data_IF_910190233926
#
_entry.id   IF_910190233926
#
_cell.length_a   1.000
_cell.length_b   1.000
_cell.length_c   1.000
_cell.angle_alpha   90.00
_cell.angle_beta   90.00
_cell.angle_gamma   90.00
#
_symmetry.space_group_name_H-M   'P 1'
#
loop_
_entity.id
_entity.type
_entity.pdbx_description
1 polymer ?
#
# COMPACT_ATOMS: atom_id res chain seq x y z
N UNK A 1 -19.98 95.22 -15.92
CA UNK A 1 -19.05 93.89 -16.16
C UNK A 1 -18.53 92.88 -15.36
N UNK A 2 -18.13 93.61 -14.29
CA UNK A 2 -17.17 92.58 -13.43
C UNK A 2 -17.99 91.46 -12.33
N UNK A 3 -18.81 92.28 -11.85
CA UNK A 3 -20.01 91.63 -10.81
C UNK A 3 -20.59 90.44 -11.25
N UNK A 4 -20.68 90.01 -12.94
CA UNK A 4 -21.26 89.23 -13.30
C UNK A 4 -20.16 87.95 -13.70
N UNK A 5 -18.89 88.13 -13.66
CA UNK A 5 -18.05 87.08 -13.92
C UNK A 5 -17.88 86.72 -12.06
N UNK A 6 -17.93 87.43 -11.58
CA UNK A 6 -17.39 87.27 -9.83
C UNK A 6 -18.75 86.31 -9.77
N UNK A 7 -20.07 86.63 -9.62
CA UNK A 7 -21.12 85.11 -9.40
C UNK A 7 -20.72 84.06 -10.56
N UNK A 8 -20.61 84.04 -11.49
CA UNK A 8 -19.71 82.77 -12.13
C UNK A 8 -18.95 82.07 -11.83
N UNK A 9 -17.70 82.83 -11.37
CA UNK A 9 -16.81 82.11 -10.47
C UNK A 9 -17.39 81.53 -9.41
N UNK A 10 -18.23 82.06 -9.04
CA UNK A 10 -18.58 81.35 -7.05
C UNK A 10 -19.54 79.96 -7.38
N UNK A 11 -20.02 80.06 -8.38
CA UNK A 11 -21.23 78.45 -8.61
C UNK A 11 -20.06 77.32 -9.61
N UNK A 12 -19.27 77.74 -10.35
CA UNK A 12 -18.39 76.93 -10.29
C UNK A 12 -17.72 76.45 -9.56
N UNK A 13 -17.07 76.92 -8.80
CA UNK A 13 -16.47 76.41 -7.34
C UNK A 13 -16.99 75.79 -6.79
N UNK A 14 -18.46 75.74 -6.53
CA UNK A 14 -19.00 75.29 -5.76
C UNK A 14 -20.06 73.73 -6.29
N UNK A 15 -19.97 73.57 -7.44
CA UNK A 15 -20.09 72.62 -8.83
C UNK A 15 -18.90 71.51 -8.26
N UNK A 16 -17.76 72.19 -8.44
CA UNK A 16 -16.70 71.39 -8.51
C UNK A 16 -16.03 70.58 -7.49
N UNK A 17 -16.80 71.48 -6.11
CA UNK A 17 -16.72 71.00 -4.68
C UNK A 17 -18.07 69.94 -4.34
N UNK A 18 -18.70 70.22 -5.07
CA UNK A 18 -19.98 69.02 -5.48
C UNK A 18 -19.78 67.63 -6.27
N UNK A 19 -18.83 67.88 -7.21
CA UNK A 19 -18.26 66.65 -7.78
C UNK A 19 -17.46 66.07 -6.85
N UNK A 20 -16.81 66.74 -6.29
CA UNK A 20 -15.50 65.74 -5.37
C UNK A 20 -16.08 65.15 -4.19
N UNK A 21 -16.90 65.03 -3.78
CA UNK A 21 -17.94 64.62 -2.33
C UNK A 21 -18.33 63.23 -3.25
N UNK A 22 -18.77 63.43 -4.35
CA UNK A 22 -19.19 62.00 -4.99
C UNK A 22 -18.34 60.53 -5.48
N UNK A 23 -17.14 61.05 -5.23
CA UNK A 23 -15.74 60.40 -5.43
C UNK A 23 -15.66 59.50 -4.07
N UNK A 24 -16.48 59.55 -2.94
CA UNK A 24 -16.31 58.86 -1.69
C UNK A 24 -17.57 58.07 -1.12
N UNK A 25 -18.18 56.94 -2.14
CA UNK A 25 -19.23 55.95 -2.22
C UNK A 25 -18.84 54.98 -2.59
N UNK A 26 -18.12 54.27 -2.91
CA UNK A 26 -18.15 53.08 -3.75
C UNK A 26 -17.72 52.19 -2.65
N UNK A 27 -18.34 52.07 -1.60
CA UNK A 27 -18.09 50.93 -0.49
C UNK A 27 -19.34 50.06 -1.04
N UNK A 28 -18.74 48.86 -2.17
CA UNK A 28 -18.96 47.97 -2.63
C UNK A 28 -18.73 47.00 -2.14
N UNK A 29 -19.37 46.89 -0.66
CA UNK A 29 -19.71 45.83 -0.06
C UNK A 29 -20.00 44.81 -0.77
N UNK A 30 -19.04 44.15 -2.16
CA UNK A 30 -18.85 43.39 -2.48
C UNK A 30 -18.43 41.69 -2.26
N UNK A 31 -18.71 40.89 -1.92
CA UNK A 31 -18.27 39.32 -0.98
C UNK A 31 -17.44 38.82 -2.37
N UNK A 32 -16.60 39.22 -2.83
CA UNK A 32 -15.67 38.30 -3.64
C UNK A 32 -14.07 38.33 -3.22
N UNK A 33 -14.19 36.99 -2.77
CA UNK A 33 -13.29 36.37 -3.16
C UNK A 33 -11.93 36.66 -3.64
N UNK A 34 -10.51 37.56 -3.47
CA UNK A 34 -9.92 38.10 -4.27
C UNK A 34 -9.43 36.56 -5.51
N UNK A 35 -9.31 36.07 -6.60
CA UNK A 35 -8.71 34.92 -7.91
C UNK A 35 -7.14 34.14 -6.89
N UNK A 36 -6.30 35.33 -6.43
CA UNK A 36 -5.37 34.82 -5.44
C UNK A 36 -5.89 34.14 -4.21
N UNK A 37 -6.72 34.86 -3.42
CA UNK A 37 -6.97 33.79 -1.75
C UNK A 37 -7.57 32.84 -2.38
N UNK A 38 -8.85 32.52 -3.72
CA UNK A 38 -9.09 31.42 -3.81
C UNK A 38 -7.42 30.18 -3.91
N UNK A 39 -6.72 30.68 -4.84
CA UNK A 39 -6.05 30.00 -5.10
C UNK A 39 -4.89 29.50 -4.17
N UNK A 40 -4.83 30.51 -2.79
CA UNK A 40 -3.96 30.52 -2.00
C UNK A 40 -5.17 29.08 -1.08
N UNK A 41 -6.30 29.17 -1.02
CA UNK A 41 -7.18 28.26 -0.28
C UNK A 41 -7.28 26.81 -0.60
N UNK A 42 -7.16 26.82 -1.98
CA UNK A 42 -7.03 25.52 -2.87
C UNK A 42 -6.04 24.78 -2.77
N UNK A 43 -4.54 25.94 -2.70
CA UNK A 43 -2.54 25.23 -2.16
C UNK A 43 -3.11 25.08 -1.25
N UNK A 44 -3.34 25.80 0.31
CA UNK A 44 -3.49 25.11 1.28
C UNK A 44 -3.78 24.07 1.59
N UNK A 45 -5.50 24.21 1.21
CA UNK A 45 -6.47 22.91 1.25
C UNK A 45 -5.60 21.59 0.58
N UNK A 46 -4.77 21.46 -0.97
CA UNK A 46 -3.93 20.66 -1.00
C UNK A 46 -3.02 19.94 -0.57
N UNK A 47 -2.04 21.26 -0.15
CA UNK A 47 -1.16 20.70 0.72
C UNK A 47 -1.79 20.12 2.25
N UNK A 48 -2.26 20.29 2.83
CA UNK A 48 -3.20 19.60 3.82
C UNK A 48 -3.34 18.63 3.94
N UNK A 49 -4.59 18.38 2.73
CA UNK A 49 -4.79 16.86 2.15
C UNK A 49 -3.38 16.12 2.22
N UNK A 50 -2.18 16.35 1.72
CA UNK A 50 -1.62 15.69 1.10
C UNK A 50 -0.26 15.60 2.09
N UNK A 51 -0.29 16.19 3.10
CA UNK A 51 0.32 16.59 4.58
C UNK A 51 -0.10 15.26 5.54
N UNK A 52 -1.40 15.26 5.31
CA UNK A 52 -2.48 14.02 6.24
C UNK A 52 -2.84 12.33 5.83
N UNK A 53 -1.65 12.37 3.98
CA UNK A 53 -1.93 10.85 3.71
C UNK A 53 -0.60 10.33 4.44
N UNK A 54 -0.89 9.59 5.30
CA UNK A 54 -0.48 8.61 5.74
C UNK A 54 -0.33 7.50 4.56
N UNK A 55 0.89 7.59 3.76
CA UNK A 55 0.93 6.59 2.61
C UNK A 55 1.63 5.00 3.29
N UNK A 56 0.49 4.31 3.08
CA UNK A 56 0.48 2.88 3.11
C UNK A 56 2.11 2.52 2.87
N UNK A 57 2.83 2.35 3.39
CA UNK A 57 4.42 1.93 3.39
C UNK A 57 3.91 0.60 3.09
N UNK A 58 5.49 -0.11 2.38
CA UNK A 58 5.58 -1.50 1.73
C UNK A 58 6.70 -1.81 1.88
N UNK A 59 7.24 -3.43 2.11
CA UNK A 59 8.51 -3.93 2.35
C UNK A 59 8.14 -5.25 1.21
N UNK A 60 8.94 -5.32 0.70
CA UNK A 60 9.14 -6.63 0.06
C UNK A 60 10.67 -7.68 -0.22
N UNK A 61 10.46 -8.38 1.04
CA UNK A 61 11.27 -9.39 1.14
C UNK A 61 11.23 -10.88 0.11
N UNK A 62 12.40 -10.72 -0.48
CA UNK A 62 12.25 -12.56 -1.49
C UNK A 62 13.25 -12.96 -0.92
N UNK A 63 12.64 -14.36 -0.53
CA UNK A 63 13.57 -15.54 0.03
C UNK A 63 13.52 -16.84 -0.86
N UNK A 64 14.90 -17.28 -0.78
CA UNK A 64 14.80 -18.10 -2.07
C UNK A 64 15.36 -19.69 -0.02
N UNK A 65 14.26 -20.66 -0.58
CA UNK A 65 14.68 -21.51 -0.07
C UNK A 65 15.23 -22.68 -0.72
N UNK A 66 16.65 -23.25 -0.62
CA UNK A 66 16.68 -24.24 -1.32
C UNK A 66 16.97 -25.50 -0.66
N UNK A 67 16.21 -27.05 -1.36
CA UNK A 67 16.09 -28.24 -1.55
C UNK A 67 16.81 -28.68 0.21
N UNK A 68 18.29 -28.50 0.05
CA UNK A 68 18.83 -28.79 1.48
C UNK A 68 18.56 -28.32 2.64
N UNK A 69 17.90 -26.82 2.51
CA UNK A 69 17.48 -26.22 3.96
C UNK A 69 16.14 -26.80 4.56
N UNK A 70 15.23 -27.68 3.88
CA UNK A 70 14.09 -28.35 4.32
C UNK A 70 14.63 -29.36 5.13
N UNK A 71 13.73 -29.13 6.65
CA UNK A 71 14.08 -29.94 8.04
C UNK A 71 12.83 -30.51 7.78
N UNK A 72 12.50 -32.27 8.18
CA UNK A 72 11.65 -33.03 8.38
C UNK A 72 11.20 -32.86 9.83
N UNK A 73 9.83 -32.74 10.19
CA UNK A 73 9.27 -32.26 11.24
C UNK A 73 8.68 -32.99 11.83
N UNK A 74 9.20 -34.40 12.75
CA UNK A 74 8.59 -35.79 13.11
C UNK A 74 7.12 -35.31 13.91
N UNK A 75 6.92 -34.51 14.85
CA UNK A 75 5.85 -34.09 15.63
C UNK A 75 4.81 -33.97 14.90
N UNK A 76 5.24 -32.77 13.63
CA UNK A 76 4.08 -32.53 13.10
C UNK A 76 4.00 -33.12 11.70
N UNK A 77 4.60 -34.20 11.17
CA UNK A 77 4.63 -34.78 10.21
C UNK A 77 4.44 -33.82 8.81
N UNK A 78 5.50 -32.41 8.73
CA UNK A 78 5.73 -31.57 7.68
C UNK A 78 7.27 -31.22 7.53
N UNK A 79 7.96 -30.72 6.40
CA UNK A 79 8.76 -29.91 6.44
C UNK A 79 9.04 -28.86 6.60
N UNK A 80 9.74 -28.16 7.20
CA UNK A 80 10.12 -26.84 7.51
C UNK A 80 11.16 -26.07 7.26
N UNK A 81 11.01 -25.06 6.87
CA UNK A 81 11.93 -23.78 6.63
C UNK A 81 11.96 -22.36 7.43
N UNK A 82 12.60 -21.90 7.71
CA UNK A 82 12.59 -20.82 8.91
C UNK A 82 13.78 -19.64 8.44
N UNK A 83 13.68 -18.64 8.60
CA UNK A 83 14.32 -17.65 7.54
C UNK A 83 14.08 -16.48 8.59
N UNK A 84 15.22 -15.89 9.20
CA UNK A 84 15.34 -14.51 9.25
C UNK A 84 14.01 -13.38 9.07
N UNK A 85 13.14 -12.39 9.55
CA UNK A 85 12.80 -11.38 8.82
C UNK A 85 12.48 -10.21 9.33
N UNK A 86 14.32 -9.62 9.67
CA UNK A 86 14.11 -7.97 10.58
C UNK A 86 12.94 -7.30 10.17
N UNK A 87 12.44 -6.96 9.24
CA UNK A 87 11.91 -6.32 9.00
C UNK A 87 10.22 -6.32 9.50
N UNK A 88 10.22 -7.33 9.54
CA UNK A 88 8.41 -8.07 10.67
C UNK A 88 8.84 -7.21 12.05
N UNK A 89 8.59 -5.71 12.28
CA UNK A 89 8.48 -4.91 13.23
C UNK A 89 7.71 -5.70 14.25
N UNK A 90 7.22 -4.76 15.76
CA UNK A 90 5.95 -5.09 16.17
C UNK A 90 4.95 -4.46 15.59
N UNK A 91 5.01 -3.08 14.90
CA UNK A 91 3.76 -2.25 14.55
C UNK A 91 2.96 -3.13 13.32
N UNK A 92 4.13 -3.55 12.39
CA UNK A 92 3.99 -4.63 11.43
C UNK A 92 2.85 -5.58 11.66
N UNK A 93 3.78 -5.85 12.77
CA UNK A 93 2.96 -7.99 13.16
C UNK A 93 1.50 -7.57 13.49
N UNK A 94 1.42 -6.23 14.75
CA UNK A 94 -0.04 -6.24 15.72
C UNK A 94 -1.05 -5.04 14.58
N UNK A 95 -0.64 -4.35 13.48
CA UNK A 95 -1.47 -3.62 12.68
C UNK A 95 -1.05 -3.71 10.96
N UNK A 96 0.00 -3.84 10.55
CA UNK A 96 0.21 -3.98 9.20
C UNK A 96 -0.49 -5.52 8.42
N UNK A 97 -0.11 -6.22 7.41
CA UNK A 97 -0.46 -7.18 6.71
C UNK A 97 0.58 -7.64 6.24
N UNK A 98 0.98 -9.53 6.44
CA UNK A 98 1.90 -9.68 5.61
C UNK A 98 1.54 -10.88 5.23
N UNK A 99 1.89 -10.87 3.77
CA UNK A 99 1.19 -11.44 2.39
C UNK A 99 2.45 -12.52 1.80
N UNK A 100 2.13 -13.79 1.93
CA UNK A 100 3.33 -14.24 1.48
C UNK A 100 2.76 -15.09 -0.48
N UNK A 101 4.15 -15.36 -0.81
CA UNK A 101 3.74 -15.87 -2.57
C UNK A 101 5.01 -16.98 -2.10
N UNK A 102 4.38 -17.65 -3.33
CA UNK A 102 5.62 -18.77 -3.97
C UNK A 102 5.38 -18.86 -5.19
N UNK A 103 6.40 -18.53 -5.49
CA UNK A 103 7.00 -18.90 -7.83
C UNK A 103 6.87 -20.13 -7.71
N UNK A 104 5.98 -20.82 -8.86
CA UNK A 104 5.48 -22.14 -9.13
C UNK A 104 6.18 -22.22 -10.66
N UNK A 105 6.85 -23.15 -11.39
CA UNK A 105 7.21 -23.82 -12.63
C UNK A 105 8.31 -22.92 -12.50
N UNK A 106 8.79 -22.65 -14.16
CA UNK A 106 10.55 -22.28 -14.12
C UNK A 106 10.47 -21.03 -14.57
N UNK A 107 11.46 -20.33 -14.17
CA UNK A 107 11.71 -19.27 -14.09
C UNK A 107 12.27 -18.30 -15.62
N UNK A 108 11.47 -17.42 -15.99
CA UNK A 108 11.67 -17.31 -17.69
C UNK A 108 10.80 -17.80 -18.20
N UNK A 109 9.90 -18.86 -18.36
CA UNK A 109 9.12 -20.17 -19.48
C UNK A 109 7.92 -19.63 -18.86
N UNK A 110 7.48 -20.87 -17.59
CA UNK A 110 5.88 -20.72 -17.22
C UNK A 110 5.87 -20.64 -15.88
N UNK A 111 6.86 -19.54 -15.20
CA UNK A 111 6.58 -19.46 -13.68
C UNK A 111 5.39 -18.18 -13.79
N UNK A 112 4.73 -19.13 -12.21
CA UNK A 112 3.60 -17.62 -12.25
C UNK A 112 3.93 -17.54 -10.42
N UNK A 113 3.03 -16.59 -9.82
CA UNK A 113 3.17 -16.05 -8.69
C UNK A 113 1.94 -16.71 -7.97
N UNK A 114 1.69 -17.42 -6.95
CA UNK A 114 0.74 -18.08 -6.09
C UNK A 114 0.86 -17.22 -5.02
N UNK A 115 -0.43 -17.23 -3.89
CA UNK A 115 -0.45 -16.64 -3.41
C UNK A 115 -0.63 -18.13 -2.10
N UNK A 116 0.23 -17.37 -0.60
CA UNK A 116 -0.16 -18.63 0.32
C UNK A 116 -1.04 -18.52 1.22
N UNK A 117 -1.52 -19.52 1.76
CA UNK A 117 -1.47 -21.17 1.45
C UNK A 117 -1.72 -21.88 -0.17
N UNK A 118 -0.04 -22.35 -1.06
CA UNK A 118 -0.86 -22.89 -2.06
C UNK A 118 -0.70 -24.54 -1.62
N UNK A 119 -2.27 -25.02 -2.35
CA UNK A 119 -2.49 -26.31 -2.61
C UNK A 119 -2.67 -26.81 -3.97
N UNK A 120 -2.01 -27.97 -4.12
CA UNK A 120 -2.07 -28.77 -5.59
C UNK A 120 -2.00 -30.23 -5.12
N UNK A 121 -2.99 -30.88 -6.25
CA UNK A 121 -3.63 -32.19 -5.70
C UNK A 121 -2.88 -32.92 -7.24
N UNK A 122 -2.27 -34.09 -6.42
CA UNK A 122 -1.05 -34.96 -7.41
C UNK A 122 -1.75 -36.42 -7.33
N UNK A 123 -1.98 -37.05 -8.07
CA UNK A 123 -2.35 -38.15 -8.41
C UNK A 123 -1.02 -39.62 -8.58
N UNK A 124 -0.98 -40.34 -7.57
CA UNK A 124 0.03 -41.20 -7.59
C UNK A 124 -0.02 -42.22 -8.40
N UNK A 125 -1.24 -42.47 -8.46
CA UNK A 125 -1.24 -44.15 -9.53
C UNK A 125 -2.79 -44.87 -8.66
N UNK A 126 -2.57 -46.25 -8.66
CA UNK A 126 -4.09 -46.80 -8.59
C UNK A 126 -3.36 -48.18 -7.41
N UNK A 127 -4.33 -47.97 -6.38
CA UNK A 127 -3.93 -49.15 -5.51
C UNK A 127 -3.89 -51.03 -6.00
N UNK A 128 -3.72 -51.82 -5.30
CA UNK A 128 -4.02 -53.10 -5.92
C UNK A 128 -5.41 -53.50 -6.37
N UNK A 129 -6.42 -52.97 -5.63
CA UNK A 129 -7.79 -52.75 -5.89
C UNK A 129 -8.14 -51.69 -7.26
N UNK A 130 -7.25 -51.51 -8.00
CA UNK A 130 -7.61 -50.33 -8.98
C UNK A 130 -8.34 -49.02 -8.31
N UNK A 131 -8.65 -48.71 -7.44
CA UNK A 131 -8.31 -47.08 -7.01
C UNK A 131 -7.44 -46.17 -6.73
N UNK A 132 -7.80 -44.79 -7.22
CA UNK A 132 -7.10 -43.61 -7.54
C UNK A 132 -6.28 -43.02 -6.49
N UNK A 133 -5.20 -43.32 -6.03
CA UNK A 133 -4.46 -42.67 -5.04
C UNK A 133 -4.16 -41.39 -5.20
N UNK A 134 -4.56 -40.21 -4.54
CA UNK A 134 -4.26 -38.95 -4.56
C UNK A 134 -4.24 -38.32 -3.33
N UNK A 135 -3.08 -37.32 -3.18
CA UNK A 135 -2.77 -36.44 -2.08
C UNK A 135 -2.66 -35.13 -2.55
N UNK A 136 -2.49 -34.33 -1.71
CA UNK A 136 -2.58 -33.22 -1.77
C UNK A 136 -1.34 -32.18 -0.95
N UNK A 137 -0.58 -31.62 -1.36
CA UNK A 137 0.09 -31.27 -0.75
C UNK A 137 -0.19 -29.38 -0.83
N UNK A 138 0.29 -29.01 0.65
CA UNK A 138 -0.23 -27.25 0.94
C UNK A 138 1.11 -27.08 0.95
N UNK A 139 1.75 -25.54 0.24
CA UNK A 139 3.01 -24.98 0.65
C UNK A 139 2.21 -23.82 1.69
N UNK A 140 2.82 -23.68 2.65
CA UNK A 140 2.10 -22.47 3.21
C UNK A 140 3.48 -21.47 4.23
N UNK A 141 3.06 -20.92 4.72
CA UNK A 141 3.80 -19.31 5.42
C UNK A 141 3.38 -18.77 6.74
N UNK A 142 4.03 -18.68 7.85
CA UNK A 142 3.71 -18.63 8.82
C UNK A 142 4.80 -17.27 9.37
N UNK A 143 4.62 -16.20 10.22
CA UNK A 143 5.09 -14.67 10.61
C UNK A 143 4.97 -14.97 11.98
N UNK A 144 6.69 -14.87 13.15
CA UNK A 144 6.40 -14.69 14.30
C UNK A 144 7.49 -13.47 14.37
N UNK A 145 6.67 -12.53 15.39
CA UNK A 145 7.21 -11.88 15.66
C UNK A 145 8.58 -11.81 16.97
N UNK A 146 9.42 -11.28 17.22
CA UNK A 146 10.63 -11.76 18.41
C UNK A 146 11.86 -11.29 18.31
N UNK A 147 12.80 -12.01 18.59
CA UNK A 147 14.16 -11.57 18.45
C UNK A 147 15.21 -12.99 18.16
N UNK A 148 15.40 -13.19 17.17
CA UNK A 148 14.50 -12.07 15.84
C UNK A 148 13.36 -12.59 15.30
N UNK A 149 12.16 -11.73 14.88
CA UNK A 149 11.58 -11.91 13.96
C UNK A 149 11.60 -12.97 12.64
N UNK A 150 11.05 -13.71 12.75
CA UNK A 150 10.91 -14.93 11.72
C UNK A 150 9.72 -15.28 10.78
N UNK A 151 9.97 -15.68 9.85
CA UNK A 151 8.78 -16.47 8.97
C UNK A 151 9.30 -18.08 8.46
N UNK A 152 8.50 -18.67 8.95
CA UNK A 152 8.36 -19.95 8.44
C UNK A 152 7.64 -20.68 7.75
N UNK A 153 8.46 -21.66 6.25
CA UNK A 153 7.69 -21.49 5.41
C UNK A 153 7.55 -22.91 5.47
N UNK A 154 6.04 -24.11 5.25
CA UNK A 154 6.07 -25.39 5.64
C UNK A 154 5.54 -26.15 4.26
N UNK A 155 5.80 -27.22 3.94
CA UNK A 155 5.40 -28.43 3.10
C UNK A 155 4.58 -29.61 3.36
N UNK A 156 3.43 -29.90 3.79
CA UNK A 156 2.95 -30.77 4.04
C UNK A 156 1.96 -31.38 3.14
N UNK A 157 2.08 -32.82 3.09
CA UNK A 157 1.24 -33.45 2.44
C UNK A 157 0.26 -34.09 3.41
N UNK A 158 -1.23 -34.32 2.65
CA UNK A 158 -2.47 -34.71 3.32
C UNK A 158 -2.44 -36.18 3.71
N UNK A 159 -1.47 -36.92 3.66
CA UNK A 159 -1.76 -38.58 3.78
C UNK A 159 -0.40 -38.04 4.76
N UNK A 160 0.53 -37.27 5.34
CA UNK A 160 1.12 -36.67 6.22
C UNK A 160 2.62 -37.39 6.64
N UNK A 161 2.63 -38.32 5.43
CA UNK A 161 4.15 -39.24 4.78
C UNK A 161 5.27 -38.54 4.36
N UNK A 162 6.23 -38.69 5.25
CA UNK A 162 7.70 -38.26 4.69
C UNK A 162 7.93 -38.95 3.22
N UNK A 163 8.50 -37.72 2.53
CA UNK A 163 8.96 -37.96 1.05
C UNK A 163 9.71 -36.97 0.57
N UNK A 164 10.80 -37.38 0.42
CA UNK A 164 12.31 -36.19 0.21
C UNK A 164 12.10 -36.26 -1.34
N UNK A 165 11.54 -36.60 -2.06
CA UNK A 165 11.39 -36.77 -3.45
C UNK A 165 10.91 -35.23 -3.89
N UNK A 166 10.01 -34.83 -3.17
CA UNK A 166 9.02 -33.43 -3.50
C UNK A 166 9.34 -32.27 -2.94
N UNK A 167 10.45 -32.94 -2.39
CA UNK A 167 11.62 -31.28 -2.14
C UNK A 167 12.30 -30.86 -3.49
N UNK A 168 12.22 -29.74 -3.50
CA UNK A 168 12.62 -28.99 -4.37
C UNK A 168 13.17 -27.28 -4.27
N UNK A 169 14.22 -25.96 -4.68
CA UNK A 169 14.15 -25.07 -4.54
C UNK A 169 12.75 -24.10 -4.70
N UNK A 170 12.62 -23.44 -3.82
CA UNK A 170 11.78 -22.88 -3.97
C UNK A 170 12.15 -21.06 -3.96
N UNK A 171 11.23 -20.48 -4.69
CA UNK A 171 11.56 -18.63 -4.35
C UNK A 171 10.00 -18.71 -3.97
N UNK A 172 10.40 -17.73 -2.70
CA UNK A 172 8.94 -17.24 -2.09
C UNK A 172 9.12 -15.32 -1.56
N UNK A 173 7.66 -14.57 -2.27
CA UNK A 173 7.84 -13.30 -1.60
C UNK A 173 7.10 -13.07 -0.61
N UNK A 174 7.44 -12.38 0.24
CA UNK A 174 6.47 -11.79 1.79
C UNK A 174 6.55 -10.15 1.40
N UNK A 175 5.32 -9.60 1.15
CA UNK A 175 5.04 -8.52 1.44
C UNK A 175 4.60 -7.95 2.61
N UNK A 176 5.22 -7.44 3.34
CA UNK A 176 4.83 -6.28 4.28
C UNK A 176 4.53 -5.11 4.19
N UNK A 177 3.05 -4.67 4.68
CA UNK A 177 2.05 -3.43 4.00
C UNK A 177 1.53 -2.91 5.08
N UNK A 178 2.30 -1.69 6.12
CA UNK A 178 1.66 -0.72 7.38
C UNK A 178 1.22 0.28 6.96
#
# INVERSE_FOLDING_TARGET
MKTKMLKLAKYATLLLLLLSISYSCSDSSQDYIDEYEIRQMIEDAIRKNNQDLEFTQWEIVNVNIKKGDWEWMNETNRYEAIVDLPELTKFVYENGAQLGYVFIGEQGVNEVQKMLPYVYTYYEGEDDFGNEIIYSETISCDFMYGSPSTAAFYIQSSDLFRNDDILANYNFRLVLVW
#
